data_IF_954092773687
#
_entry.id   IF_954092773687
#
_cell.length_a   1.000
_cell.length_b   1.000
_cell.length_c   1.000
_cell.angle_alpha   90.00
_cell.angle_beta   90.00
_cell.angle_gamma   90.00
#
_symmetry.space_group_name_H-M   'P 1'
#
loop_
_entity.id
_entity.type
_entity.pdbx_description
1 polymer ?
#
# COMPACT_ATOMS: atom_id res chain seq x y z
N UNK A 1 10.23 27.22 7.69
CA UNK A 1 10.93 26.08 6.99
C UNK A 1 11.59 25.48 8.63
N UNK A 2 11.39 24.04 8.49
CA UNK A 2 11.59 23.15 9.66
C UNK A 2 12.79 21.91 9.64
N UNK A 3 14.05 21.68 10.08
CA UNK A 3 14.82 21.03 9.61
C UNK A 3 14.54 19.51 10.89
N UNK A 4 14.72 18.24 10.35
CA UNK A 4 14.47 17.14 10.85
C UNK A 4 15.68 16.72 11.54
N UNK A 5 15.97 16.68 12.31
CA UNK A 5 17.73 16.33 12.98
C UNK A 5 17.22 14.61 13.34
N UNK A 6 17.37 13.68 12.85
CA UNK A 6 18.08 12.19 13.38
C UNK A 6 19.16 11.54 13.87
N UNK A 7 19.21 10.50 14.97
CA UNK A 7 20.39 9.78 15.08
C UNK A 7 20.56 9.25 13.45
N UNK A 8 21.96 9.13 13.36
CA UNK A 8 22.15 8.07 12.21
C UNK A 8 22.15 6.44 12.78
N UNK A 9 21.33 5.46 11.84
CA UNK A 9 21.13 3.95 11.80
C UNK A 9 22.07 3.98 10.66
N UNK A 10 22.86 2.90 11.85
CA UNK A 10 23.91 1.89 10.92
C UNK A 10 23.28 1.13 10.83
N UNK A 11 22.78 0.61 9.53
CA UNK A 11 21.48 -0.73 9.60
C UNK A 11 22.56 -1.13 7.86
N UNK A 12 22.06 -2.18 7.02
CA UNK A 12 21.97 -2.67 5.56
C UNK A 12 20.61 -2.59 5.31
N UNK A 13 20.39 -2.18 3.71
CA UNK A 13 19.17 -2.00 3.49
C UNK A 13 18.91 -3.54 2.99
N UNK A 14 17.84 -4.52 3.58
CA UNK A 14 17.97 -5.86 2.69
C UNK A 14 17.41 -5.76 1.52
N UNK A 15 17.77 -6.80 1.03
CA UNK A 15 17.71 -7.30 -0.22
C UNK A 15 15.97 -7.31 -0.24
N UNK A 16 15.32 -7.43 -1.34
CA UNK A 16 13.69 -7.25 -1.51
C UNK A 16 13.81 -8.91 -1.03
N UNK A 17 14.49 -9.65 -2.00
CA UNK A 17 14.26 -11.28 -1.78
C UNK A 17 14.92 -12.09 -0.47
N UNK A 18 15.08 -11.20 0.69
CA UNK A 18 15.17 -11.06 1.68
C UNK A 18 13.89 -11.12 2.48
N UNK A 19 13.46 -10.04 2.48
CA UNK A 19 12.22 -9.90 2.55
C UNK A 19 11.10 -10.61 2.74
N UNK A 20 11.35 -10.69 1.85
CA UNK A 20 10.32 -12.00 1.52
C UNK A 20 10.13 -13.44 1.94
N UNK A 21 11.19 -13.78 3.19
CA UNK A 21 11.90 -14.95 4.23
C UNK A 21 10.92 -14.90 4.75
N UNK A 22 9.82 -16.18 5.09
CA UNK A 22 9.46 -16.49 5.97
C UNK A 22 9.77 -15.52 7.69
N UNK A 23 11.33 -15.90 8.03
CA UNK A 23 11.52 -15.14 8.97
C UNK A 23 11.42 -13.33 9.07
N UNK A 24 11.68 -12.75 7.56
CA UNK A 24 11.97 -11.57 7.76
C UNK A 24 10.22 -10.97 7.31
N UNK A 25 9.72 -11.97 6.83
CA UNK A 25 7.99 -11.34 6.78
C UNK A 25 7.42 -11.30 8.29
N UNK A 26 8.03 -12.07 9.01
CA UNK A 26 7.45 -12.07 10.61
C UNK A 26 7.96 -11.22 10.98
N UNK A 27 9.67 -10.87 11.17
CA UNK A 27 10.16 -9.44 11.44
C UNK A 27 9.59 -7.95 11.18
N UNK A 28 9.06 -8.29 9.87
CA UNK A 28 8.69 -6.54 9.55
C UNK A 28 7.12 -7.06 10.22
N UNK A 29 6.18 -7.76 10.64
CA UNK A 29 4.98 -7.92 10.58
C UNK A 29 4.85 -7.79 12.32
N UNK A 30 5.82 -7.93 12.97
CA UNK A 30 5.72 -7.66 14.56
C UNK A 30 6.46 -5.97 14.44
N UNK A 31 7.21 -5.58 13.63
CA UNK A 31 7.89 -3.74 13.47
C UNK A 31 6.23 -2.97 13.04
N UNK A 32 5.53 -3.61 12.24
CA UNK A 32 4.41 -3.10 11.74
C UNK A 32 3.43 -3.01 13.07
N UNK A 33 3.14 -4.20 13.87
CA UNK A 33 2.33 -4.15 14.44
C UNK A 33 2.53 -3.58 15.92
N UNK A 34 3.63 -2.71 16.19
CA UNK A 34 4.63 -2.34 16.92
C UNK A 34 4.11 -0.65 16.91
N UNK A 35 4.17 -0.08 15.38
CA UNK A 35 4.16 0.82 14.85
C UNK A 35 2.40 1.45 15.23
N UNK A 36 1.54 0.52 14.42
CA UNK A 36 0.36 0.77 14.50
C UNK A 36 -0.28 0.31 16.42
N UNK A 37 0.64 0.33 17.30
CA UNK A 37 0.16 0.35 18.31
C UNK A 37 0.45 1.73 19.15
N UNK A 38 1.33 2.77 18.69
CA UNK A 38 1.61 3.77 19.06
C UNK A 38 0.81 4.95 18.95
N UNK A 39 0.63 5.80 19.84
CA UNK A 39 -0.28 7.09 19.95
C UNK A 39 -0.71 7.49 18.86
N UNK A 40 -2.07 8.01 18.58
CA UNK A 40 -2.82 8.40 17.70
C UNK A 40 -2.56 10.02 17.08
N UNK A 41 -2.12 10.06 15.82
CA UNK A 41 -1.43 11.56 15.54
C UNK A 41 -2.77 12.38 14.49
N UNK A 42 -2.98 13.50 14.46
CA UNK A 42 -4.40 14.05 13.45
C UNK A 42 -4.14 14.25 12.70
N UNK A 43 -3.17 13.25 11.73
CA UNK A 43 -3.37 12.92 10.60
C UNK A 43 -3.85 12.06 9.74
N UNK A 44 -4.36 11.88 8.79
CA UNK A 44 -5.26 10.56 8.37
C UNK A 44 -4.70 10.50 7.25
N UNK A 45 -5.06 9.13 6.83
CA UNK A 45 -4.30 8.58 5.47
C UNK A 45 -5.54 7.86 5.08
N UNK A 46 -5.96 7.71 3.57
CA UNK A 46 -6.94 7.26 3.14
C UNK A 46 -6.38 6.59 1.86
N UNK A 47 -6.00 5.24 1.40
CA UNK A 47 -5.65 5.20 -0.46
C UNK A 47 -6.53 5.68 -1.26
N UNK A 48 -7.99 5.67 -1.35
CA UNK A 48 -8.70 5.97 -2.12
C UNK A 48 -8.64 7.35 -2.04
N UNK A 49 -8.87 8.33 -1.51
CA UNK A 49 -8.59 9.74 -1.36
C UNK A 49 -7.42 10.17 -2.00
N UNK A 50 -6.25 9.31 -1.64
CA UNK A 50 -4.65 9.71 -2.23
C UNK A 50 -5.39 9.95 -4.09
N UNK A 51 -5.94 8.62 -4.29
CA UNK A 51 -6.04 8.15 -5.91
C UNK A 51 -7.02 9.44 -6.24
N UNK A 52 -7.67 9.68 -5.66
CA UNK A 52 -9.24 10.84 -6.33
C UNK A 52 -7.98 12.29 -6.58
N UNK A 53 -7.20 12.69 -5.53
CA UNK A 53 -6.35 13.80 -5.12
C UNK A 53 -4.91 13.97 -6.27
N UNK A 54 -4.99 12.50 -6.85
CA UNK A 54 -4.06 12.84 -7.43
C UNK A 54 -4.09 12.38 -9.17
N UNK A 55 -5.38 12.36 -8.68
CA UNK A 55 -6.46 12.39 -10.43
C UNK A 55 -6.81 14.07 -10.71
N UNK A 56 -7.65 14.09 -9.70
CA UNK A 56 -7.20 15.93 -9.58
C UNK A 56 -5.85 16.89 -10.21
N UNK A 57 -4.84 16.48 -9.25
CA UNK A 57 -3.76 17.24 -9.53
C UNK A 57 -3.41 16.76 -11.16
N UNK A 58 -3.16 15.21 -11.51
CA UNK A 58 -2.80 15.00 -13.19
C UNK A 58 -3.71 15.65 -13.90
N UNK A 59 -5.39 15.72 -13.65
CA UNK A 59 -5.98 16.48 -14.86
C UNK A 59 -5.18 18.29 -14.71
N UNK A 60 -5.20 18.72 -13.77
CA UNK A 60 -4.44 19.98 -13.74
C UNK A 60 -3.48 20.35 -14.52
N UNK A 61 -2.54 19.49 -14.75
CA UNK A 61 -1.04 19.38 -15.45
C UNK A 61 -1.51 18.78 -16.93
N UNK A 62 -3.24 18.79 -17.17
CA UNK A 62 -3.34 17.81 -19.02
C UNK A 62 -2.50 16.52 -18.94
N UNK A 63 -2.14 15.77 -17.70
CA UNK A 63 -2.05 14.45 -17.98
C UNK A 63 -2.86 13.52 -18.50
N UNK A 64 -2.86 12.45 -19.51
CA UNK A 64 -3.52 11.97 -20.18
C UNK A 64 -3.90 10.40 -19.72
N UNK A 65 -5.16 9.88 -18.95
CA UNK A 65 -5.57 8.95 -18.77
C UNK A 65 -5.85 7.59 -19.50
N UNK A 66 -5.77 6.57 -18.93
CA UNK A 66 -5.77 5.04 -19.76
C UNK A 66 -6.94 5.17 -20.24
N UNK A 67 -7.32 4.78 -21.13
CA UNK A 67 -9.06 5.03 -22.11
C UNK A 67 -10.02 3.93 -20.68
N UNK A 68 -9.53 3.08 -20.34
CA UNK A 68 -10.40 2.27 -18.92
C UNK A 68 -10.23 2.92 -17.99
N UNK A 69 -9.92 3.97 -17.04
CA UNK A 69 -9.57 4.97 -15.91
C UNK A 69 -10.80 4.99 -15.49
N UNK A 70 -12.19 5.27 -15.88
CA UNK A 70 -13.15 5.75 -15.01
C UNK A 70 -14.07 3.92 -15.24
N UNK A 71 -13.26 3.02 -15.73
CA UNK A 71 -14.31 1.49 -15.11
C UNK A 71 -13.29 1.36 -13.64
N UNK A 72 -11.86 1.75 -13.66
CA UNK A 72 -11.02 1.65 -12.83
C UNK A 72 -12.04 2.50 -11.62
N UNK A 73 -11.81 3.42 -11.51
CA UNK A 73 -12.75 4.51 -10.29
C UNK A 73 -13.80 3.65 -9.56
N UNK A 74 -14.85 3.33 -10.75
CA UNK A 74 -15.78 2.48 -10.68
C UNK A 74 -15.59 1.05 -9.59
N UNK A 75 -14.42 0.54 -10.43
CA UNK A 75 -14.02 -0.77 -9.48
C UNK A 75 -13.64 -0.11 -8.25
N UNK A 76 -12.83 0.46 -7.74
CA UNK A 76 -12.36 1.12 -6.23
C UNK A 76 -13.82 1.69 -5.44
N UNK A 77 -14.53 2.62 -5.93
CA UNK A 77 -15.65 3.19 -5.13
C UNK A 77 -16.64 1.56 -4.74
N UNK A 78 -16.73 0.72 -5.78
CA UNK A 78 -17.39 -0.56 -5.17
C UNK A 78 -16.68 -1.33 -3.98
N UNK A 79 -15.11 -1.38 -4.13
CA UNK A 79 -14.29 -1.47 -3.44
C UNK A 79 -14.48 -0.82 -1.64
N UNK A 80 -13.97 0.17 -2.14
CA UNK A 80 -13.93 1.23 -0.69
C UNK A 80 -15.77 0.99 -0.08
N UNK A 81 -16.77 0.76 -0.54
CA UNK A 81 -17.88 0.62 -0.19
C UNK A 81 -18.57 -0.39 0.42
N UNK A 82 -17.19 -1.71 -0.01
CA UNK A 82 -17.52 -3.56 0.32
C UNK A 82 -16.34 -3.16 2.03
N UNK A 83 -15.16 -2.56 1.66
CA UNK A 83 -14.58 -2.44 3.22
C UNK A 83 -15.29 -1.69 4.16
N UNK A 84 -15.57 -0.46 3.55
CA UNK A 84 -16.84 0.26 4.79
C UNK A 84 -17.51 -0.32 5.26
N UNK A 85 -18.30 -1.60 4.89
CA UNK A 85 -19.39 -2.11 5.53
C UNK A 85 -18.49 -3.44 6.09
N UNK A 86 -17.19 -3.48 6.58
CA UNK A 86 -16.63 -4.19 7.58
C UNK A 86 -15.51 -3.01 7.88
N UNK A 87 -16.29 -2.45 9.03
CA UNK A 87 -14.92 -1.44 9.94
C UNK A 87 -13.95 -1.67 10.39
N UNK A 88 -12.98 -0.92 10.32
CA UNK A 88 -11.41 -1.15 11.00
C UNK A 88 -11.13 0.29 12.13
N UNK A 89 -10.55 -0.14 13.38
CA UNK A 89 -10.19 1.00 13.82
C UNK A 89 -8.75 1.44 13.05
N UNK A 90 -9.16 2.90 13.21
CA UNK A 90 -7.92 3.63 12.72
C UNK A 90 -6.68 3.48 13.07
N UNK A 91 -5.66 3.07 12.81
CA UNK A 91 -4.25 3.23 13.61
C UNK A 91 -3.39 3.79 12.72
N UNK A 92 -1.91 4.27 13.54
CA UNK A 92 -0.79 4.96 12.91
C UNK A 92 -0.59 4.10 12.17
N UNK A 93 -0.36 4.43 10.62
CA UNK A 93 0.08 3.28 9.43
C UNK A 93 1.10 4.52 8.71
N UNK A 94 2.02 3.41 8.23
CA UNK A 94 3.40 4.11 7.80
C UNK A 94 3.02 4.84 6.29
N UNK A 95 2.06 4.18 5.01
CA UNK A 95 1.66 3.95 3.81
C UNK A 95 2.42 4.13 2.85
N UNK A 96 3.54 3.60 3.50
CA UNK A 96 4.90 3.84 2.32
C UNK A 96 5.57 2.50 2.40
N UNK A 97 5.49 1.17 2.43
CA UNK A 97 6.06 -0.15 2.99
C UNK A 97 6.87 -0.29 1.65
N UNK A 98 7.48 0.26 1.27
CA UNK A 98 8.82 0.05 -0.02
C UNK A 98 9.95 -0.39 0.21
N UNK A 99 10.97 -1.07 -0.30
CA UNK A 99 12.00 -1.46 0.04
C UNK A 99 12.94 -0.76 0.84
N UNK A 100 13.01 0.90 -0.24
CA UNK A 100 13.91 1.52 0.38
C UNK A 100 13.87 2.08 1.68
N UNK A 101 12.68 1.86 2.64
CA UNK A 101 12.32 2.24 3.75
C UNK A 101 12.56 1.37 5.18
N UNK A 102 13.57 0.03 4.18
CA UNK A 102 13.77 -0.40 5.55
C UNK A 102 15.40 -0.91 5.59
N UNK A 103 15.76 -0.29 6.84
CA UNK A 103 16.70 -0.96 7.32
C UNK A 103 16.99 -2.22 8.44
N UNK A 104 17.86 -2.78 8.62
CA UNK A 104 17.90 -4.14 9.52
C UNK A 104 19.85 -4.00 10.29
N UNK A 105 19.58 -3.55 11.69
CA UNK A 105 20.36 -3.34 12.10
C UNK A 105 20.32 -4.70 13.10
N UNK A 106 20.02 -5.44 13.43
CA UNK A 106 19.66 -6.18 13.84
C UNK A 106 18.32 -6.59 14.18
N UNK A 107 17.68 -5.02 14.41
CA UNK A 107 16.24 -5.14 13.96
C UNK A 107 15.68 -4.15 13.31
N UNK A 108 14.33 -4.52 12.37
CA UNK A 108 13.96 -3.93 11.18
C UNK A 108 13.81 -2.54 11.88
N UNK A 109 14.01 -1.64 11.00
CA UNK A 109 13.91 0.20 11.09
C UNK A 109 12.74 0.40 10.08
N UNK A 110 12.09 1.01 10.19
CA UNK A 110 11.51 1.78 8.95
C UNK A 110 11.26 3.18 8.77
N UNK A 111 12.22 3.87 7.94
CA UNK A 111 12.06 5.06 7.71
C UNK A 111 11.06 6.02 6.70
N UNK A 112 11.41 7.11 6.56
CA UNK A 112 10.85 7.88 5.53
C UNK A 112 9.09 7.51 5.90
N UNK A 113 8.88 8.90 6.57
CA UNK A 113 7.50 8.23 7.05
C UNK A 113 6.54 9.77 6.93
N UNK A 114 6.46 10.08 5.32
CA UNK A 114 6.22 11.29 4.88
C UNK A 114 4.67 11.08 4.76
N UNK A 115 3.96 10.03 4.18
CA UNK A 115 2.99 9.74 4.13
C UNK A 115 1.97 9.16 5.68
N UNK A 116 2.88 9.08 6.64
CA UNK A 116 2.30 8.60 7.99
C UNK A 116 0.99 9.40 8.51
N UNK A 117 0.24 8.45 8.88
CA UNK A 117 -1.39 8.79 9.38
C UNK A 117 -2.06 8.15 9.87
N UNK A 118 -3.38 8.05 10.43
CA UNK A 118 -4.01 7.30 10.87
C UNK A 118 -5.04 6.79 9.53
N UNK A 119 -4.99 5.30 9.11
CA UNK A 119 -5.64 4.34 8.38
C UNK A 119 -5.76 3.01 8.75
N UNK A 120 -6.34 2.09 7.97
CA UNK A 120 -6.38 0.83 7.86
C UNK A 120 -5.06 0.60 7.98
N UNK A 121 -4.81 -0.47 9.38
CA UNK A 121 -3.76 -1.25 9.11
C UNK A 121 -3.15 -2.25 8.05
N UNK A 122 -4.34 -2.84 7.83
CA UNK A 122 -4.04 -3.44 6.20
C UNK A 122 -3.92 -2.99 5.32
N UNK A 123 -4.01 -2.27 5.43
CA UNK A 123 -2.88 -1.54 3.85
C UNK A 123 -1.48 -0.90 3.94
N UNK A 124 -0.66 -0.73 5.06
CA UNK A 124 0.67 -1.28 5.03
C UNK A 124 0.78 -3.03 5.17
N UNK A 125 0.26 -3.77 5.58
CA UNK A 125 0.14 -5.02 4.75
C UNK A 125 0.04 -5.28 3.35
N UNK A 126 -0.64 -4.60 2.89
CA UNK A 126 -1.12 -4.95 1.13
C UNK A 126 0.00 -4.28 0.66
N UNK A 127 0.87 -2.87 1.11
CA UNK A 127 1.96 -2.02 0.43
C UNK A 127 2.97 -2.69 0.52
N UNK A 128 3.29 -3.32 1.78
CA UNK A 128 4.45 -4.23 2.06
C UNK A 128 4.56 -5.25 1.12
N UNK A 129 3.26 -6.29 0.76
CA UNK A 129 3.48 -7.18 0.01
C UNK A 129 3.47 -6.67 -1.53
N UNK A 130 2.72 -5.78 -2.06
CA UNK A 130 2.66 -5.55 -3.19
C UNK A 130 4.46 -5.62 -3.73
N UNK A 131 4.80 -4.12 -3.51
CA UNK A 131 6.36 -3.73 -3.32
C UNK A 131 7.16 -4.86 -3.11
N UNK A 132 6.89 -6.00 -2.97
CA UNK A 132 7.92 -7.12 -2.52
C UNK A 132 7.45 -8.10 -3.14
N UNK A 133 6.40 -8.10 -4.14
CA UNK A 133 5.91 -8.78 -5.02
C UNK A 133 5.07 -10.86 -4.71
N UNK A 134 4.93 -10.32 -3.14
CA UNK A 134 4.76 -11.44 -2.79
C UNK A 134 3.40 -12.35 -3.26
N UNK A 135 3.61 -13.79 -3.01
CA UNK A 135 2.64 -14.77 -3.53
C UNK A 135 1.45 -14.92 -2.09
N UNK A 136 0.90 -15.92 -3.15
CA UNK A 136 -0.60 -16.26 -1.91
C UNK A 136 0.04 -16.81 -0.32
N UNK A 137 1.57 -17.50 -0.88
CA UNK A 137 1.74 -18.10 0.42
C UNK A 137 2.67 -16.93 1.47
N UNK A 138 3.40 -15.82 1.13
CA UNK A 138 3.90 -14.95 1.97
C UNK A 138 2.95 -14.31 1.94
N UNK A 139 1.65 -14.23 1.59
CA UNK A 139 0.77 -13.23 1.92
C UNK A 139 0.17 -14.11 3.30
N UNK A 140 -0.23 -15.15 3.32
CA UNK A 140 -0.50 -16.10 4.02
C UNK A 140 0.37 -16.28 5.43
N UNK A 141 1.34 -15.69 5.00
CA UNK A 141 3.16 -15.92 6.45
C UNK A 141 2.73 -14.55 7.39
N UNK A 142 2.51 -13.53 6.53
CA UNK A 142 1.88 -11.62 6.56
C UNK A 142 0.75 -11.99 7.68
N UNK A 143 -0.35 -12.39 6.90
CA UNK A 143 -1.58 -11.90 8.28
C UNK A 143 -1.54 -13.43 9.35
N UNK A 144 -0.32 -14.03 8.79
CA UNK A 144 -0.59 -14.96 10.04
C UNK A 144 0.46 -14.33 11.67
N UNK A 145 1.17 -14.04 10.95
CA UNK A 145 2.34 -13.59 11.61
C UNK A 145 2.07 -11.71 12.62
N UNK A 146 1.37 -11.23 11.72
CA UNK A 146 0.51 -9.91 12.30
C UNK A 146 -1.09 -10.19 12.88
N UNK A 147 -1.71 -11.07 12.50
CA UNK A 147 -3.08 -11.35 13.37
C UNK A 147 -2.85 -12.56 14.18
N UNK A 148 -1.53 -13.35 13.94
CA UNK A 148 -2.03 -14.63 14.53
C UNK A 148 -3.01 -15.95 13.73
N UNK A 149 -3.79 -15.99 12.86
CA UNK A 149 -4.51 -16.07 11.97
C UNK A 149 -4.91 -15.56 10.71
N UNK A 150 -5.46 -16.38 9.66
CA UNK A 150 -5.78 -15.76 8.36
C UNK A 150 -7.55 -16.46 8.45
N UNK A 151 -8.26 -15.33 8.16
CA UNK A 151 -9.88 -15.55 7.93
C UNK A 151 -10.19 -14.77 6.63
N UNK A 152 -11.11 -15.79 6.44
CA UNK A 152 -11.73 -15.53 4.61
C UNK A 152 -11.59 -13.53 4.79
N UNK A 153 -12.36 -13.09 5.42
CA UNK A 153 -12.35 -11.26 5.54
C UNK A 153 -11.20 -10.73 5.52
N UNK A 154 -10.05 -10.96 6.84
CA UNK A 154 -8.96 -10.50 6.39
C UNK A 154 -7.91 -10.87 5.07
N UNK A 155 -8.34 -12.14 4.95
CA UNK A 155 -7.61 -12.86 3.27
C UNK A 155 -8.39 -11.51 2.21
N UNK A 156 -9.68 -11.91 2.35
CA UNK A 156 -10.18 -10.20 1.13
C UNK A 156 -9.89 -9.48 1.45
N UNK A 157 -9.65 -8.39 2.76
CA UNK A 157 -9.17 -7.07 2.94
C UNK A 157 -7.54 -6.99 1.89
N UNK A 158 -6.66 -7.68 2.79
CA UNK A 158 -5.63 -7.53 2.26
C UNK A 158 -5.52 -7.79 0.23
N UNK A 159 -6.27 -8.40 0.17
CA UNK A 159 -5.94 -8.76 -1.26
C UNK A 159 -6.89 -7.51 -2.17
N UNK A 160 -7.76 -7.05 -1.27
CA UNK A 160 -8.65 -5.85 -2.48
C UNK A 160 -7.50 -4.34 -1.89
N UNK A 161 -6.86 -4.24 -0.96
CA UNK A 161 -5.90 -3.12 -0.51
C UNK A 161 -4.75 -3.01 -1.31
N UNK A 162 -3.98 -4.70 -1.42
CA UNK A 162 -2.94 -4.85 -2.84
C UNK A 162 -3.45 -4.24 -3.87
N UNK A 163 -4.17 -4.40 -4.79
CA UNK A 163 -5.06 -3.72 -6.05
C UNK A 163 -5.04 -2.15 -5.61
N UNK A 164 -5.52 -1.56 -4.77
CA UNK A 164 -5.38 -0.37 -4.39
C UNK A 164 -3.87 0.41 -4.57
N UNK A 165 -3.29 -0.41 -3.65
CA UNK A 165 -2.13 0.16 -3.29
C UNK A 165 -1.41 0.49 -5.03
N UNK A 166 -1.42 -1.08 -5.86
CA UNK A 166 -1.10 -0.80 -7.09
C UNK A 166 -1.77 0.44 -8.12
N UNK A 167 -2.86 0.68 -7.88
CA UNK A 167 -3.89 2.04 -8.37
C UNK A 167 -3.09 3.21 -7.95
N UNK A 168 -2.89 3.37 -6.45
CA UNK A 168 -2.33 4.56 -6.09
C UNK A 168 -0.81 4.61 -6.38
N UNK A 169 -0.33 3.33 -6.64
CA UNK A 169 1.05 3.63 -7.66
C UNK A 169 1.24 4.55 -8.58
N UNK A 170 0.19 4.07 -9.59
CA UNK A 170 -0.21 4.70 -11.16
C UNK A 170 -0.55 6.05 -10.51
N UNK A 171 -1.23 5.98 -9.91
CA UNK A 171 -1.29 7.96 -9.96
C UNK A 171 -0.48 8.46 -9.34
N UNK A 172 0.22 7.72 -8.43
CA UNK A 172 1.48 8.79 -7.79
C UNK A 172 2.48 8.66 -9.14
N UNK A 173 2.52 8.12 -9.84
CA UNK A 173 3.27 8.46 -11.48
C UNK A 173 2.75 8.99 -12.12
N UNK A 174 1.16 9.38 -12.44
CA UNK A 174 0.37 10.32 -13.33
C UNK A 174 0.69 11.59 -12.86
N UNK A 175 0.76 12.04 -11.21
CA UNK A 175 1.15 13.23 -10.93
C UNK A 175 2.97 13.77 -10.88
N UNK A 176 3.50 12.60 -11.42
CA UNK A 176 5.16 12.66 -11.53
C UNK A 176 5.53 13.14 -12.99
N UNK A 177 4.41 12.33 -14.06
CA UNK A 177 4.27 12.87 -15.54
C UNK A 177 4.23 14.48 -15.12
N UNK A 178 3.71 15.03 -14.54
CA UNK A 178 2.71 16.43 -14.94
C UNK A 178 3.76 17.52 -14.26
N UNK A 179 4.88 17.30 -13.24
CA UNK A 179 5.23 18.03 -12.47
C UNK A 179 7.26 17.38 -12.09
N UNK A 180 7.52 16.47 -12.56
CA UNK A 180 8.84 15.44 -11.95
C UNK A 180 9.66 16.16 -13.02
N UNK A 181 10.93 17.22 -12.37
CA UNK A 181 11.86 16.84 -13.62
C UNK A 181 12.97 15.84 -13.58
N UNK A 182 12.89 14.65 -13.24
CA UNK A 182 13.86 13.62 -12.88
C UNK A 182 13.58 12.68 -14.84
N UNK A 183 14.73 12.61 -14.88
CA UNK A 183 14.78 11.56 -16.32
C UNK A 183 14.38 10.18 -15.41
N UNK A 184 13.35 10.30 -15.72
CA UNK A 184 12.56 8.93 -15.09
C UNK A 184 11.66 8.71 -16.05
N UNK A 185 10.98 7.29 -16.61
CA UNK A 185 9.57 7.01 -17.21
C UNK A 185 8.78 6.58 -16.56
N UNK A 186 7.99 8.21 -15.95
CA UNK A 186 6.94 7.55 -15.23
C UNK A 186 5.77 7.24 -15.79
N UNK A 187 5.81 7.59 -17.05
CA UNK A 187 4.80 6.77 -17.91
C UNK A 187 4.68 5.55 -18.53
N UNK A 188 5.71 4.78 -18.58
CA UNK A 188 6.00 3.58 -18.87
C UNK A 188 5.52 2.81 -17.16
N UNK A 189 6.15 3.38 -15.81
CA UNK A 189 5.63 3.08 -14.47
C UNK A 189 4.23 3.17 -14.29
N UNK A 190 3.55 4.16 -14.78
CA UNK A 190 2.03 4.38 -14.08
C UNK A 190 1.42 3.07 -15.35
N UNK A 191 1.71 3.12 -16.27
CA UNK A 191 1.45 2.07 -17.36
C UNK A 191 1.30 0.54 -16.83
N UNK A 192 2.64 0.44 -16.65
CA UNK A 192 2.96 -1.03 -15.59
C UNK A 192 1.70 -1.53 -14.49
N UNK A 193 1.89 -0.33 -13.57
CA UNK A 193 0.80 -0.19 -12.55
C UNK A 193 -0.84 -0.20 -12.65
N UNK A 194 -1.17 0.22 -13.83
CA UNK A 194 -2.82 0.47 -14.24
C UNK A 194 -2.95 -0.86 -14.76
N UNK A 195 -1.91 -1.13 -15.39
CA UNK A 195 -1.99 -3.04 -15.96
C UNK A 195 -2.34 -4.08 -14.72
N UNK A 196 -1.35 -3.70 -13.71
CA UNK A 196 -1.58 -4.57 -12.26
C UNK A 196 -2.80 -4.96 -11.76
N UNK A 197 -3.39 -3.29 -11.82
CA UNK A 197 -4.43 -3.21 -10.62
C UNK A 197 -5.77 -3.49 -11.58
N UNK A 198 -6.08 -3.35 -12.63
CA UNK A 198 -6.77 -4.11 -14.40
C UNK A 198 -6.36 -5.38 -14.02
N UNK A 199 -5.81 -6.16 -14.01
CA UNK A 199 -5.86 -7.47 -14.11
C UNK A 199 -6.35 -7.89 -12.81
N UNK A 200 -6.13 -7.48 -11.24
CA UNK A 200 -6.27 -7.69 -10.25
C UNK A 200 -8.02 -7.62 -10.23
N UNK A 201 -8.88 -6.58 -11.00
CA UNK A 201 -10.34 -5.99 -10.55
C UNK A 201 -11.00 -7.13 -11.41
N UNK A 202 -10.21 -7.81 -12.40
CA UNK A 202 -10.32 -8.52 -13.71
C UNK A 202 -10.39 -9.71 -12.99
N UNK A 203 -10.33 -10.11 -12.13
CA UNK A 203 -10.07 -11.66 -11.74
C UNK A 203 -11.17 -12.26 -11.18
N UNK A 204 -11.55 -13.73 -11.66
CA UNK A 204 -12.59 -14.40 -10.88
C UNK A 204 -12.61 -14.57 -9.56
N UNK A 205 -11.83 -14.09 -8.69
CA UNK A 205 -11.56 -14.03 -7.50
C UNK A 205 -12.16 -12.34 -6.81
N UNK A 206 -12.38 -11.79 -7.61
CA UNK A 206 -12.70 -10.25 -7.24
C UNK A 206 -13.80 -9.47 -6.72
N UNK A 207 -14.68 -10.77 -7.15
CA UNK A 207 -15.94 -10.40 -6.76
C UNK A 207 -16.44 -11.13 -5.47
N UNK A 208 -15.85 -12.19 -5.10
CA UNK A 208 -15.65 -13.11 -4.16
C UNK A 208 -14.84 -11.87 -3.19
N UNK A 209 -13.57 -11.38 -3.29
CA UNK A 209 -13.12 -10.75 -2.38
C UNK A 209 -14.01 -9.34 -1.74
N UNK A 210 -15.29 -8.90 -2.35
CA UNK A 210 -15.60 -8.15 -2.15
C UNK A 210 -16.88 -8.37 -1.60
N UNK A 211 -17.20 -10.09 -1.26
CA UNK A 211 -18.45 -10.33 -0.63
C UNK A 211 -17.46 -10.83 0.98
N UNK A 212 -16.60 -11.69 0.92
CA UNK A 212 -15.91 -12.15 2.05
C UNK A 212 -15.53 -11.30 2.95
N UNK A 213 -15.28 -9.91 2.32
CA UNK A 213 -14.36 -8.80 3.05
C UNK A 213 -15.64 -8.25 4.21
N UNK A 214 -17.11 -8.62 4.33
CA UNK A 214 -18.35 -7.97 4.55
C UNK A 214 -18.53 -8.94 5.64
N UNK A 215 -18.07 -10.24 5.56
CA UNK A 215 -18.43 -11.22 6.67
C UNK A 215 -17.26 -11.89 7.48
#
# INVERSE_FOLDING_TARGET
EGYLVTSFIEGKLPPPVELGQHENIRRVAETVRRVHKMDSIPETFSPFRVVEDSAEIARRFNVGFPNNFDWLIEQMNIAEVALLQSPFTPQLCHNDLLNANFLDDGAIRILDWEYAGMGDPVFDLANFSVHHEFNDEQDRWLLESYFGEVTSDKWARLKILKIISDFREAMWAMVQIGISKLDFDFRDYANTYFARTEKGMKRESWQKWLEDVIH
#
